data_IF_985939996339
#
_entry.id   IF_985939996339
#
_cell.length_a   1.000
_cell.length_b   1.000
_cell.length_c   1.000
_cell.angle_alpha   90.00
_cell.angle_beta   90.00
_cell.angle_gamma   90.00
#
_symmetry.space_group_name_H-M   'P 1'
#
loop_
_entity.id
_entity.type
_entity.pdbx_description
1 polymer ?
#
# COMPACT_ATOMS: atom_id res chain seq x y z
N UNK A 1 7.70 2.02 -9.72
CA UNK A 1 6.78 1.63 -10.95
C UNK A 1 5.85 0.29 -10.91
N UNK A 2 6.55 -0.90 -9.97
CA UNK A 2 5.70 -2.00 -9.82
C UNK A 2 4.05 -1.52 -9.45
N UNK A 3 3.48 -1.22 -8.73
CA UNK A 3 2.01 -0.60 -8.44
C UNK A 3 1.62 -0.57 -9.65
N UNK A 4 1.98 0.13 -10.62
CA UNK A 4 0.86 0.82 -12.01
C UNK A 4 1.05 -0.35 -13.01
N UNK A 5 2.16 -1.52 -13.22
CA UNK A 5 2.59 -1.65 -14.14
C UNK A 5 2.42 -3.32 -13.50
N UNK A 6 2.43 -3.36 -12.30
CA UNK A 6 2.25 -5.03 -12.11
C UNK A 6 0.61 -5.27 -11.45
N UNK A 7 0.99 -4.73 -9.86
CA UNK A 7 -0.38 -4.88 -9.85
C UNK A 7 -2.21 -4.07 -10.24
N UNK A 8 -1.67 -3.06 -10.80
CA UNK A 8 -2.69 -2.31 -11.95
C UNK A 8 -3.29 -2.49 -13.10
N UNK A 9 -1.63 -3.82 -13.55
CA UNK A 9 -1.05 -3.79 -15.23
C UNK A 9 -1.26 -2.55 -16.30
N UNK A 10 -1.13 -1.72 -15.82
CA UNK A 10 -1.36 -0.48 -16.71
C UNK A 10 -0.20 -0.43 -17.83
N UNK A 11 -0.40 -0.14 -18.82
CA UNK A 11 0.71 0.09 -19.94
C UNK A 11 1.13 1.63 -19.53
N UNK A 12 2.65 1.55 -19.83
CA UNK A 12 3.23 3.13 -19.69
C UNK A 12 1.85 4.15 -20.27
N UNK A 13 1.57 4.27 -21.39
CA UNK A 13 0.86 5.50 -21.58
C UNK A 13 -0.40 5.92 -20.84
N UNK A 14 -1.07 4.63 -20.31
CA UNK A 14 -2.17 5.23 -19.03
C UNK A 14 -1.95 5.96 -17.67
N UNK A 15 -0.56 4.90 -17.48
CA UNK A 15 0.51 6.03 -16.24
C UNK A 15 0.97 6.88 -16.63
N UNK A 16 1.65 7.17 -17.71
CA UNK A 16 1.99 8.57 -17.84
C UNK A 16 0.78 9.44 -17.73
N UNK A 17 -0.39 9.46 -18.22
CA UNK A 17 -1.59 10.01 -18.78
C UNK A 17 -2.47 10.12 -17.40
N UNK A 18 -2.64 9.39 -16.40
CA UNK A 18 -3.23 9.37 -15.17
C UNK A 18 -2.61 10.70 -14.08
N UNK A 19 -3.28 11.22 -13.49
CA UNK A 19 -3.17 12.17 -12.78
C UNK A 19 -2.57 11.14 -10.99
N UNK A 20 -2.32 11.58 -10.36
CA UNK A 20 -1.22 11.09 -9.03
C UNK A 20 -2.75 10.64 -8.14
N UNK A 21 -3.72 11.31 -8.61
CA UNK A 21 -5.10 11.15 -7.67
C UNK A 21 -5.86 9.76 -8.17
N UNK A 22 -5.82 9.41 -9.68
CA UNK A 22 -6.39 8.55 -10.01
C UNK A 22 -5.55 7.08 -9.55
N UNK A 23 -4.16 7.54 -10.04
CA UNK A 23 -3.21 6.38 -9.33
C UNK A 23 -3.62 5.92 -8.67
N UNK A 24 -3.73 6.47 -7.02
CA UNK A 24 -4.13 6.36 -5.25
C UNK A 24 -5.19 5.64 -5.61
N UNK A 25 -6.20 6.42 -5.71
CA UNK A 25 -7.62 5.74 -6.00
C UNK A 25 -7.66 3.98 -6.84
N UNK A 26 -6.92 4.14 -7.70
CA UNK A 26 -6.72 2.77 -8.47
C UNK A 26 -6.29 1.62 -7.42
N UNK A 27 -5.11 2.26 -6.77
CA UNK A 27 -4.45 1.28 -5.69
C UNK A 27 -5.19 1.17 -4.47
N UNK A 28 -6.10 1.86 -3.94
CA UNK A 28 -7.23 1.58 -3.20
C UNK A 28 -8.41 0.76 -3.48
N UNK A 29 -8.83 0.94 -4.57
CA UNK A 29 -9.82 -0.06 -5.23
C UNK A 29 -9.06 -1.56 -5.72
N UNK A 30 -7.93 -1.66 -6.10
CA UNK A 30 -7.05 -2.90 -5.79
C UNK A 30 -6.57 -3.67 -4.80
N UNK A 31 -5.96 -2.87 -3.63
CA UNK A 31 -6.28 -3.33 -2.25
C UNK A 31 -7.45 -4.33 -1.63
N UNK A 32 -8.35 -3.12 -1.43
CA UNK A 32 -9.63 -3.33 -1.24
C UNK A 32 -10.57 -5.06 -1.55
N UNK A 33 -9.99 -4.94 -3.34
CA UNK A 33 -10.89 -6.14 -3.83
C UNK A 33 -9.96 -7.27 -3.33
N UNK A 34 -8.41 -7.54 -2.71
CA UNK A 34 -7.76 -7.84 -2.93
C UNK A 34 -7.33 -8.65 -1.18
N UNK A 35 -8.31 -8.18 -0.64
CA UNK A 35 -8.54 -8.01 0.97
C UNK A 35 -7.21 -7.46 1.60
N UNK A 36 -6.80 -6.35 1.02
CA UNK A 36 -5.58 -5.64 1.82
C UNK A 36 -6.50 -4.24 2.21
N UNK A 37 -7.77 -4.12 1.97
CA UNK A 37 -8.51 -3.10 2.12
C UNK A 37 -8.39 -2.61 3.39
N UNK A 38 -8.02 -3.78 4.34
CA UNK A 38 -8.03 -2.95 5.62
C UNK A 38 -6.63 -2.59 5.91
N UNK A 39 -6.19 -1.55 6.34
CA UNK A 39 -4.71 -1.18 7.08
C UNK A 39 -4.56 -1.96 7.65
N UNK A 40 -3.69 -3.14 7.76
CA UNK A 40 -2.57 -4.14 8.31
C UNK A 40 -2.73 -3.12 9.94
N UNK A 41 -3.61 -2.67 10.31
CA UNK A 41 -3.81 -1.95 11.61
C UNK A 41 -3.45 -2.84 13.19
N UNK A 42 -2.92 -4.01 13.17
CA UNK A 42 -2.10 -4.66 13.67
C UNK A 42 -1.00 -3.49 14.08
N UNK A 43 -1.04 -2.58 14.36
CA UNK A 43 0.75 -1.69 14.74
C UNK A 43 1.03 -3.18 15.75
N UNK A 44 2.39 -2.59 16.25
CA UNK A 44 3.04 -3.52 17.05
C UNK A 44 2.21 -4.16 18.20
N UNK A 45 2.19 -5.54 18.50
CA UNK A 45 1.64 -5.87 19.78
C UNK A 45 2.53 -5.69 20.74
N UNK A 46 2.01 -5.42 22.04
CA UNK A 46 2.83 -5.35 23.15
C UNK A 46 4.36 -5.53 23.60
N UNK A 47 4.47 -6.55 22.89
CA UNK A 47 5.80 -7.04 23.25
C UNK A 47 6.88 -6.85 21.89
N UNK A 48 5.95 -6.48 20.85
CA UNK A 48 6.65 -6.00 19.48
C UNK A 48 7.37 -4.38 20.23
N UNK A 49 5.92 -3.40 20.82
CA UNK A 49 6.22 -2.38 20.89
C UNK A 49 7.49 -2.43 22.52
N UNK A 50 7.46 -3.30 23.04
CA UNK A 50 8.55 -3.36 24.41
C UNK A 50 9.94 -3.61 24.04
N UNK A 51 10.41 -4.98 22.39
CA UNK A 51 11.41 -5.18 22.02
C UNK A 51 11.70 -3.27 21.20
N UNK A 52 11.09 -2.97 20.63
CA UNK A 52 11.01 -1.73 20.26
C UNK A 52 11.81 -0.98 21.18
N UNK A 53 11.20 -0.65 22.12
CA UNK A 53 11.27 0.21 23.07
C UNK A 53 12.82 0.10 23.45
N UNK A 54 12.93 -1.09 23.90
CA UNK A 54 14.14 -1.76 24.87
C UNK A 54 15.59 -1.88 23.34
N UNK A 55 15.38 -1.40 22.25
CA UNK A 55 16.57 -1.66 21.44
C UNK A 55 16.84 0.12 20.64
N UNK A 56 15.36 0.75 20.69
CA UNK A 56 15.90 2.22 20.42
C UNK A 56 15.46 3.39 21.19
N UNK A 57 14.64 3.06 22.22
CA UNK A 57 14.55 4.09 23.38
C UNK A 57 15.49 4.24 24.52
#
# INVERSE_FOLDING_TARGET
MKGAMGALHWTPDVFWRSTITEYMLAIEGFNEINGSGKPKDDGPDDDEMAALLARYG
#
